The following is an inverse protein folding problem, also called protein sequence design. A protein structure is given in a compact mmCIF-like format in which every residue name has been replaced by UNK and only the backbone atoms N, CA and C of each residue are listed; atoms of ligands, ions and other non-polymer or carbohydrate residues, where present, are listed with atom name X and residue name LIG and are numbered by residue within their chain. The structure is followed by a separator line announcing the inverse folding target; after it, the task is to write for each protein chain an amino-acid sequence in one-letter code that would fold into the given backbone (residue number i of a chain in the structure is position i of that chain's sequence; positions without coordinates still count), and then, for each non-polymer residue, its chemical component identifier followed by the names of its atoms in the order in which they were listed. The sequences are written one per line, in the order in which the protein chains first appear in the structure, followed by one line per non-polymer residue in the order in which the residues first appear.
data_IF_138250861710
#
_entry.id   IF_138250861710
#
_cell.length_a   1.000
_cell.length_b   1.000
_cell.length_c   1.000
_cell.angle_alpha   90.00
_cell.angle_beta   90.00
_cell.angle_gamma   90.00
#
_symmetry.space_group_name_H-M   'P 1'
#
loop_
_entity.id
_entity.type
_entity.pdbx_description
1 polymer ?
#
# COMPACT_ATOMS: atom_id res chain seq x y z
N UNK A 1 39.45 -36.47 -11.16
CA UNK A 1 37.68 -36.00 -11.00
C UNK A 1 36.91 -36.39 -10.21
N UNK A 2 37.00 -36.13 -9.09
CA UNK A 2 36.30 -36.21 -7.52
C UNK A 2 34.68 -35.62 -7.66
N UNK A 3 33.84 -36.47 -7.48
CA UNK A 3 32.50 -35.97 -7.42
C UNK A 3 31.97 -36.14 -6.51
N UNK A 4 31.65 -34.03 -6.46
CA UNK A 4 30.86 -34.52 -4.60
C UNK A 4 30.01 -34.46 -5.00
N UNK A 5 29.50 -35.61 -4.02
CA UNK A 5 27.62 -35.92 -4.26
C UNK A 5 26.58 -34.89 -3.39
N UNK A 6 25.94 -34.25 -3.91
CA UNK A 6 24.50 -33.50 -3.67
C UNK A 6 23.98 -33.78 -2.52
N UNK A 7 24.07 -33.48 -1.08
CA UNK A 7 24.23 -33.78 0.02
C UNK A 7 22.42 -33.42 0.35
N UNK A 8 21.34 -33.04 -0.73
CA UNK A 8 20.05 -32.60 -0.27
C UNK A 8 19.20 -33.91 -0.43
N UNK A 9 19.22 -34.72 -1.26
CA UNK A 9 18.47 -35.77 -1.22
C UNK A 9 18.66 -36.43 -0.22
N UNK A 10 19.53 -36.78 0.47
CA UNK A 10 20.29 -38.11 1.49
C UNK A 10 19.43 -37.31 2.24
N UNK A 11 18.77 -35.97 2.78
CA UNK A 11 18.19 -35.53 4.19
C UNK A 11 16.66 -35.87 4.00
N UNK A 12 16.36 -35.60 3.31
CA UNK A 12 14.89 -36.02 3.02
C UNK A 12 14.67 -37.74 2.88
N UNK A 13 15.09 -38.74 2.19
CA UNK A 13 15.02 -40.00 2.95
C UNK A 13 14.86 -40.45 3.67
N UNK A 14 16.26 -39.50 4.30
CA UNK A 14 16.67 -39.82 6.17
C UNK A 14 15.23 -39.53 7.37
N UNK A 15 14.72 -38.60 6.40
CA UNK A 15 13.73 -37.68 7.40
C UNK A 15 12.10 -38.44 7.46
N UNK A 16 12.18 -39.25 6.36
CA UNK A 16 11.02 -39.85 5.47
C UNK A 16 11.02 -41.23 6.30
N UNK A 17 11.99 -41.73 6.92
CA UNK A 17 12.34 -42.67 7.43
C UNK A 17 12.02 -42.82 8.54
N UNK A 18 12.37 -41.44 9.39
CA UNK A 18 12.25 -41.38 10.53
C UNK A 18 10.93 -41.03 10.67
N UNK A 19 10.06 -40.29 10.23
CA UNK A 19 8.24 -39.94 10.38
C UNK A 19 7.55 -41.01 10.13
N UNK A 20 8.02 -42.25 9.86
CA UNK A 20 7.45 -43.46 9.29
C UNK A 20 7.52 -44.44 10.49
N UNK A 21 8.78 -44.08 10.83
CA UNK A 21 8.71 -44.80 12.61
C UNK A 21 8.61 -44.93 13.54
N UNK A 22 7.64 -43.31 13.89
CA UNK A 22 7.04 -42.81 14.70
C UNK A 22 5.82 -42.90 14.99
N UNK A 23 5.31 -43.88 16.22
CA UNK A 23 4.02 -43.83 16.71
C UNK A 23 3.14 -42.51 16.88
N UNK A 24 2.46 -42.87 16.57
CA UNK A 24 0.82 -41.53 16.38
C UNK A 24 1.00 -41.23 17.90
N UNK A 25 1.36 -41.58 18.97
CA UNK A 25 1.36 -41.24 20.05
C UNK A 25 2.42 -39.79 20.16
N UNK A 26 4.00 -40.45 19.34
CA UNK A 26 5.28 -39.88 19.68
C UNK A 26 5.17 -38.68 18.85
N UNK A 27 4.47 -38.45 17.81
CA UNK A 27 4.40 -37.85 16.46
C UNK A 27 3.16 -36.64 17.48
N UNK A 28 2.41 -36.63 18.24
CA UNK A 28 1.37 -35.74 18.92
C UNK A 28 2.42 -35.60 19.81
N UNK A 29 3.17 -35.77 21.14
CA UNK A 29 4.18 -35.27 21.77
C UNK A 29 5.07 -34.23 21.04
N UNK A 30 5.77 -35.23 19.96
CA UNK A 30 6.46 -33.92 19.45
C UNK A 30 6.05 -32.99 18.79
N UNK A 31 4.83 -32.81 18.06
CA UNK A 31 3.99 -32.00 18.02
C UNK A 31 3.61 -30.74 18.85
N UNK A 32 3.08 -31.32 19.92
CA UNK A 32 2.62 -30.32 20.96
C UNK A 32 3.47 -29.85 21.53
N UNK A 33 4.75 -30.60 22.19
CA UNK A 33 6.13 -29.74 22.60
C UNK A 33 6.58 -28.65 21.22
N UNK A 34 6.83 -29.03 20.62
CA UNK A 34 7.09 -27.62 19.56
C UNK A 34 6.33 -26.95 19.29
N UNK A 35 4.83 -26.92 19.05
CA UNK A 35 4.11 -25.74 19.25
C UNK A 35 3.95 -25.12 20.72
N UNK A 36 4.07 -25.73 21.99
CA UNK A 36 4.25 -25.03 23.09
C UNK A 36 5.38 -23.88 23.17
N UNK A 37 6.42 -24.72 22.84
CA UNK A 37 7.65 -24.02 22.78
C UNK A 37 7.85 -22.56 21.64
N UNK A 38 7.23 -22.81 20.65
CA UNK A 38 6.67 -21.69 19.32
C UNK A 38 5.79 -20.55 20.29
N UNK A 39 4.98 -20.71 20.82
CA UNK A 39 4.02 -19.75 21.38
C UNK A 39 4.78 -18.63 22.03
N UNK A 40 5.20 -18.79 23.05
CA UNK A 40 5.97 -17.42 24.07
C UNK A 40 6.98 -17.25 23.17
N UNK A 41 7.57 -18.02 21.92
CA UNK A 41 8.35 -17.33 20.61
C UNK A 41 7.25 -16.18 20.09
N UNK A 42 6.15 -16.68 19.43
CA UNK A 42 5.38 -15.99 18.56
C UNK A 42 4.50 -14.31 20.11
N UNK A 43 4.37 -15.02 21.31
CA UNK A 43 4.21 -13.81 21.88
C UNK A 43 5.29 -12.88 22.45
N UNK A 44 6.81 -13.01 22.15
CA UNK A 44 7.98 -12.11 22.67
C UNK A 44 7.68 -11.64 20.99
N UNK A 45 8.12 -12.13 20.24
CA UNK A 45 8.22 -11.74 19.01
C UNK A 45 7.06 -11.88 17.93
N UNK A 46 6.38 -11.32 18.32
CA UNK A 46 5.07 -11.27 17.37
C UNK A 46 5.76 -11.60 15.45
N UNK A 47 5.66 -12.36 14.77
CA UNK A 47 6.33 -12.07 13.37
C UNK A 47 5.42 -10.90 12.49
N UNK A 48 5.01 -9.87 13.47
CA UNK A 48 4.37 -8.48 12.64
C UNK A 48 5.35 -7.88 12.01
N UNK A 49 5.32 -7.71 10.68
CA UNK A 49 5.97 -6.63 10.00
C UNK A 49 4.86 -5.00 10.38
N UNK A 50 6.12 -4.53 10.55
CA UNK A 50 5.81 -2.83 11.09
C UNK A 50 5.18 -2.59 9.54
N UNK A 51 4.21 -1.82 9.44
CA UNK A 51 3.63 -1.36 8.60
C UNK A 51 3.41 0.43 8.80
N UNK A 52 3.64 0.97 7.20
CA UNK A 52 4.10 2.51 7.53
C UNK A 52 2.78 3.02 8.00
N UNK A 53 1.13 2.62 8.35
CA UNK A 53 0.37 3.19 8.85
C UNK A 53 0.50 3.11 10.70
N UNK A 54 1.52 2.16 10.88
CA UNK A 54 1.49 1.69 12.35
C UNK A 54 2.74 2.75 12.77
N UNK A 55 3.41 3.00 11.87
CA UNK A 55 4.45 3.98 12.68
C UNK A 55 3.87 5.34 12.76
N UNK A 56 2.57 5.56 11.55
CA UNK A 56 2.50 6.69 11.48
C UNK A 56 0.81 6.88 12.47
N UNK A 57 0.35 5.69 13.26
CA UNK A 57 -0.45 6.38 14.22
C UNK A 57 0.33 6.52 15.81
N UNK A 58 2.08 6.42 15.62
CA UNK A 58 2.50 7.29 16.80
C UNK A 58 2.57 8.56 16.57
N UNK A 59 2.55 9.29 15.69
CA UNK A 59 2.41 11.09 15.44
C UNK A 59 1.30 11.21 14.93
N UNK A 60 0.69 10.70 14.19
CA UNK A 60 -0.63 11.20 13.47
C UNK A 60 -2.08 10.60 13.52
N UNK A 61 -3.14 11.04 13.24
CA UNK A 61 -3.88 10.69 13.69
C UNK A 61 -5.21 10.20 12.09
N UNK A 62 -5.61 9.28 11.85
CA UNK A 62 -6.13 9.00 10.53
C UNK A 62 -7.81 9.27 10.64
N UNK A 63 -7.46 11.12 9.62
CA UNK A 63 -8.66 11.26 9.00
C UNK A 63 -9.60 10.99 8.12
N UNK A 64 -9.13 10.25 7.41
CA UNK A 64 -9.75 9.76 6.48
C UNK A 64 -9.87 7.74 6.49
N UNK A 65 -11.25 7.80 6.62
CA UNK A 65 -11.18 5.80 5.82
C UNK A 65 -11.10 5.74 4.23
N UNK A 66 -11.31 4.59 4.12
CA UNK A 66 -11.43 4.42 2.55
C UNK A 66 -12.66 4.13 2.65
N UNK A 67 -13.37 4.72 1.53
CA UNK A 67 -14.68 4.51 0.79
C UNK A 67 -15.71 2.79 1.38
N UNK A 68 -15.88 2.65 1.77
CA UNK A 68 -16.55 1.29 2.02
C UNK A 68 -17.28 0.92 1.17
N UNK A 69 -18.09 1.55 0.59
CA UNK A 69 -19.08 0.94 -1.10
C UNK A 69 -18.37 1.26 -2.00
N UNK A 70 -18.29 -0.13 -2.64
CA UNK A 70 -17.82 -0.19 -4.25
C UNK A 70 -18.91 0.32 -5.26
N UNK A 71 -19.96 0.99 -4.29
CA UNK A 71 -20.81 1.29 -5.77
C UNK A 71 -20.94 2.69 -6.63
N UNK A 72 -19.79 3.74 -6.34
CA UNK A 72 -19.67 5.08 -6.60
C UNK A 72 -18.55 4.98 -7.52
N UNK A 73 -18.87 4.49 -8.71
CA UNK A 73 -17.88 4.56 -9.98
C UNK A 73 -18.09 5.89 -10.41
N UNK A 74 -16.74 6.37 -10.37
CA UNK A 74 -16.72 7.96 -10.88
C UNK A 74 -17.45 7.94 -12.29
N UNK A 75 -19.14 8.17 -12.41
CA UNK A 75 -19.74 8.51 -13.42
C UNK A 75 -19.43 10.15 -13.85
N UNK A 76 -18.29 11.01 -14.70
CA UNK A 76 -17.90 12.35 -14.93
C UNK A 76 -19.19 12.88 -15.27
N UNK A 77 -19.88 13.79 -13.99
CA UNK A 77 -21.24 14.34 -14.37
C UNK A 77 -20.57 16.08 -14.29
N UNK A 78 -21.01 16.40 -15.78
CA UNK A 78 -20.27 17.73 -15.91
C UNK A 78 -21.36 18.82 -15.24
N UNK A 79 -21.61 18.75 -13.99
CA UNK A 79 -22.77 19.62 -13.05
C UNK A 79 -22.49 20.15 -11.76
N UNK A 80 -21.57 21.33 -11.53
CA UNK A 80 -21.05 21.43 -9.87
C UNK A 80 -22.52 22.11 -8.89
N UNK A 81 -24.00 22.06 -9.45
CA UNK A 81 -25.39 22.23 -8.92
C UNK A 81 -26.04 21.74 -8.56
N UNK A 82 -25.91 19.81 -8.64
CA UNK A 82 -26.94 19.48 -8.27
C UNK A 82 -26.87 18.70 -6.96
N UNK A 83 -25.81 19.16 -6.02
CA UNK A 83 -25.57 18.51 -4.35
C UNK A 83 -26.25 19.25 -3.77
N UNK A 84 -27.54 20.28 -3.72
CA UNK A 84 -28.39 20.66 -2.83
C UNK A 84 -29.79 19.65 -2.87
N UNK A 85 -30.01 18.68 -2.41
CA UNK A 85 -31.10 18.18 -1.95
C UNK A 85 -31.22 16.86 -1.07
N UNK A 86 -31.37 16.91 0.21
CA UNK A 86 -31.89 16.46 0.92
C UNK A 86 -31.55 15.18 1.47
N UNK A 87 -30.48 14.90 2.34
CA UNK A 87 -30.40 14.02 3.58
C UNK A 87 -29.69 14.56 4.84
N UNK A 88 -30.81 14.63 5.59
CA UNK A 88 -30.34 14.42 7.40
C UNK A 88 -29.40 13.53 8.24
N UNK A 89 -28.37 13.38 7.78
CA UNK A 89 -27.83 12.64 8.50
C UNK A 89 -26.18 13.30 8.20
N UNK A 90 -25.42 13.08 9.20
CA UNK A 90 -23.92 14.06 9.04
C UNK A 90 -23.79 13.94 7.57
N UNK A 91 -23.45 14.92 7.09
CA UNK A 91 -22.79 15.32 5.83
C UNK A 91 -21.30 14.67 5.62
N UNK A 92 -20.69 13.49 5.04
CA UNK A 92 -19.42 13.29 4.85
C UNK A 92 -19.14 13.03 3.61
N UNK A 93 -17.79 13.88 3.45
CA UNK A 93 -17.48 14.80 2.20
C UNK A 93 -16.70 13.14 1.44
N UNK A 94 -16.66 13.32 0.49
CA UNK A 94 -16.04 12.10 -0.24
C UNK A 94 -14.88 12.51 -1.06
N UNK A 95 -13.22 12.54 -0.92
CA UNK A 95 -12.53 13.08 -1.52
C UNK A 95 -11.65 12.30 -2.39
N UNK A 96 -10.96 12.51 -3.25
CA UNK A 96 -10.20 11.44 -4.40
C UNK A 96 -8.80 12.22 -5.02
N UNK A 97 -8.02 11.80 -3.64
CA UNK A 97 -6.69 12.59 -3.77
C UNK A 97 -5.41 12.14 -4.89
N UNK A 98 -6.30 10.18 -4.85
CA UNK A 98 -5.55 9.81 -6.06
C UNK A 98 -6.17 9.58 -7.34
N UNK A 99 -5.89 9.47 -8.49
CA UNK A 99 -6.70 9.36 -9.67
C UNK A 99 -7.12 8.23 -9.84
N UNK A 100 -7.92 7.45 -10.11
CA UNK A 100 -8.68 6.19 -10.41
C UNK A 100 -8.67 4.90 -9.21
N UNK A 101 -8.07 5.65 -7.79
CA UNK A 101 -8.09 4.85 -6.67
C UNK A 101 -8.97 4.79 -5.74
N UNK A 102 -9.48 4.22 -4.66
CA UNK A 102 -10.46 4.44 -3.64
C UNK A 102 -10.30 5.90 -2.95
N UNK A 103 -12.03 6.73 -2.90
CA UNK A 103 -12.01 7.97 -2.37
C UNK A 103 -11.76 7.60 -1.04
N UNK A 104 -11.66 8.45 -0.15
CA UNK A 104 -11.32 8.76 1.33
C UNK A 104 -12.99 9.87 1.70
N UNK A 105 -13.46 9.06 2.56
CA UNK A 105 -14.53 9.21 3.46
C UNK A 105 -13.74 10.23 5.08
N UNK A 106 -14.53 11.78 4.58
CA UNK A 106 -13.51 12.99 5.47
C UNK A 106 -15.18 13.14 6.77
N UNK A 107 -14.56 13.47 7.86
CA UNK A 107 -15.36 14.10 8.47
C UNK A 107 -15.45 15.51 8.67
N UNK A 108 -16.68 16.53 8.85
CA UNK A 108 -16.90 17.49 8.13
C UNK A 108 -15.86 18.60 8.78
N UNK A 109 -15.29 18.66 9.64
CA UNK A 109 -14.78 19.24 10.56
C UNK A 109 -12.79 19.39 10.06
N UNK A 110 -12.41 18.01 9.51
CA UNK A 110 -11.43 17.68 8.86
C UNK A 110 -11.59 17.76 7.33
N UNK A 111 -12.58 17.67 6.46
CA UNK A 111 -12.93 17.75 4.96
C UNK A 111 -12.71 19.32 4.80
N UNK A 112 -13.32 20.27 5.92
CA UNK A 112 -13.26 21.72 5.85
C UNK A 112 -11.62 22.17 5.65
N UNK A 113 -11.05 21.74 6.72
CA UNK A 113 -9.44 21.84 6.61
C UNK A 113 -8.47 21.30 5.19
N UNK A 114 -9.00 20.67 4.46
CA UNK A 114 -8.59 19.52 3.70
C UNK A 114 -9.39 19.97 2.65
N UNK A 115 -10.60 20.12 2.42
CA UNK A 115 -10.79 21.17 1.60
C UNK A 115 -11.04 22.02 0.63
N UNK A 116 -10.23 23.02 0.94
CA UNK A 116 -9.38 23.76 -0.02
C UNK A 116 -9.58 23.12 -1.51
N UNK A 117 -9.98 23.58 -2.30
CA UNK A 117 -10.02 22.92 -4.06
C UNK A 117 -9.17 22.04 -4.39
N UNK A 118 -7.36 22.35 -3.94
CA UNK A 118 -6.20 22.19 -4.14
C UNK A 118 -5.99 20.24 -3.69
N UNK A 119 -6.81 19.79 -2.73
CA UNK A 119 -6.48 18.63 -2.49
C UNK A 119 -7.34 16.90 -3.25
N UNK A 120 -8.12 17.62 -3.93
CA UNK A 120 -8.52 16.80 -5.46
C UNK A 120 -7.39 16.32 -6.55
N UNK A 121 -7.03 15.00 -6.69
CA UNK A 121 -6.19 14.16 -7.56
C UNK A 121 -4.66 14.86 -7.67
N UNK A 122 -4.52 15.35 -7.12
CA UNK A 122 -3.25 15.15 -6.47
C UNK A 122 -2.21 14.49 -7.44
N UNK A 123 -2.45 13.51 -7.17
CA UNK A 123 -1.72 12.35 -7.54
C UNK A 123 -2.33 11.93 -9.01
N UNK A 124 -1.62 11.32 -9.82
CA UNK A 124 -1.75 10.24 -11.22
C UNK A 124 -0.95 9.01 -11.27
N UNK A 125 -1.46 7.89 -11.65
CA UNK A 125 -0.42 7.07 -11.56
C UNK A 125 0.17 7.24 -13.51
N UNK A 126 1.34 7.05 -13.91
CA UNK A 126 1.67 6.77 -15.39
C UNK A 126 2.63 5.29 -15.24
N UNK A 127 2.27 5.01 -16.52
CA UNK A 127 2.72 3.59 -17.03
C UNK A 127 3.67 4.04 -18.18
N UNK A 128 4.64 3.00 -18.20
CA UNK A 128 5.43 3.28 -19.57
C UNK A 128 5.43 1.94 -20.38
N UNK A 129 5.47 1.97 -21.57
CA UNK A 129 5.33 0.73 -22.61
C UNK A 129 6.56 0.78 -22.99
N UNK A 130 7.83 -0.31 -22.88
CA UNK A 130 8.91 -0.07 -24.01
C UNK A 130 8.60 -0.76 -25.71
N UNK A 131 8.12 -0.35 -26.04
CA UNK A 131 6.90 -0.58 -27.49
C UNK A 131 8.76 0.26 -28.55
N UNK A 132 9.43 -0.96 -29.44
CA UNK A 132 10.01 -1.05 -30.11
C UNK A 132 10.34 -0.07 -31.11
N UNK A 133 9.39 0.64 -31.44
CA UNK A 133 8.85 1.36 -32.28
C UNK A 133 9.08 3.12 -32.29
N UNK A 134 10.32 3.91 -32.60
CA UNK A 134 10.48 4.87 -32.23
C UNK A 134 10.66 5.74 -30.60
N UNK A 135 12.01 6.07 -30.43
CA UNK A 135 12.70 6.58 -29.42
C UNK A 135 11.78 7.84 -28.41
N UNK A 136 10.68 7.56 -28.06
CA UNK A 136 9.75 8.47 -27.01
C UNK A 136 9.43 7.29 -25.64
N UNK A 137 10.18 7.62 -24.66
CA UNK A 137 9.90 7.21 -23.52
C UNK A 137 8.88 7.67 -22.68
N UNK A 138 7.70 8.56 -22.72
CA UNK A 138 6.69 8.99 -22.98
C UNK A 138 5.89 8.50 -22.13
N UNK A 139 5.55 9.01 -20.88
CA UNK A 139 4.65 8.45 -19.84
C UNK A 139 3.56 8.43 -20.05
N UNK A 140 3.14 7.25 -20.00
CA UNK A 140 1.26 7.85 -20.18
C UNK A 140 0.40 7.22 -19.40
N UNK A 141 -1.01 7.89 -19.14
CA UNK A 141 -1.65 8.39 -18.01
C UNK A 141 -2.40 6.85 -17.35
N UNK A 142 -2.61 6.11 -16.41
CA UNK A 142 -2.86 4.75 -16.43
C UNK A 142 -4.44 5.28 -15.94
N UNK A 143 -5.31 4.25 -16.72
CA UNK A 143 -6.30 4.58 -16.96
C UNK A 143 -7.62 3.51 -15.68
N UNK A 144 -8.94 3.17 -15.65
CA UNK A 144 -8.89 2.13 -14.77
C UNK A 144 -9.45 1.31 -16.19
N UNK A 145 -9.70 1.59 -17.16
CA UNK A 145 -9.74 0.59 -18.72
C UNK A 145 -8.47 -0.30 -19.09
N UNK A 146 -7.30 0.25 -18.67
CA UNK A 146 -6.20 -0.32 -19.11
C UNK A 146 -5.77 -1.17 -17.63
N UNK A 147 -6.09 -0.70 -16.39
CA UNK A 147 -5.71 -0.96 -15.04
C UNK A 147 -6.93 -1.17 -14.04
N UNK A 148 -7.84 -2.04 -14.15
CA UNK A 148 -8.85 -1.96 -13.61
C UNK A 148 -8.53 -2.43 -11.71
N UNK A 149 -7.40 -3.02 -12.01
CA UNK A 149 -6.63 -2.90 -9.89
C UNK A 149 -6.58 -1.60 -9.27
N UNK A 150 -6.55 -0.50 -9.87
CA UNK A 150 -5.92 0.89 -9.24
C UNK A 150 -7.43 1.25 -8.49
N UNK A 151 -8.76 0.52 -8.63
CA UNK A 151 -9.60 0.59 -8.36
C UNK A 151 -9.74 -0.07 -6.84
N UNK A 152 -8.80 -1.10 -6.54
CA UNK A 152 -8.79 -1.78 -5.57
C UNK A 152 -8.04 -1.55 -4.50
N UNK A 153 -7.05 -0.35 -4.85
CA UNK A 153 -6.18 0.67 -4.05
C UNK A 153 -6.45 1.17 -3.36
N UNK A 154 -6.39 0.81 -1.69
CA UNK A 154 -7.08 1.99 -0.38
C UNK A 154 -6.34 2.91 -0.42
N UNK A 155 -6.97 3.96 -0.21
CA UNK A 155 -6.22 5.25 0.25
C UNK A 155 -6.49 5.85 1.56
N UNK A 156 -6.02 6.09 2.07
CA UNK A 156 -5.87 6.68 3.66
C UNK A 156 -5.38 7.78 4.07
N UNK A 157 -5.93 8.96 4.76
CA UNK A 157 -5.99 10.22 5.06
C UNK A 157 -4.98 10.26 6.12
N UNK A 158 -3.78 10.88 6.89
CA UNK A 158 -3.31 10.96 7.99
C UNK A 158 -2.57 12.62 8.35
N UNK A 159 -2.71 12.71 9.44
CA UNK A 159 -2.74 13.86 9.62
C UNK A 159 -2.02 14.32 11.00
N UNK A 160 -1.16 15.00 11.03
CA UNK A 160 -0.02 15.24 12.06
C UNK A 160 -1.26 15.39 13.68
N UNK A 161 -1.31 14.70 14.61
CA UNK A 161 -2.07 15.15 15.87
C UNK A 161 -1.22 15.63 16.89
N UNK A 162 -1.49 16.33 17.28
CA UNK A 162 -0.36 17.82 18.04
C UNK A 162 -0.53 17.16 19.64
N UNK A 163 -1.12 16.41 19.71
CA UNK A 163 -1.40 15.17 21.59
C UNK A 163 -0.63 14.02 20.95
N UNK A 164 -0.05 13.56 19.94
CA UNK A 164 1.17 12.44 20.02
C UNK A 164 2.52 12.74 19.66
N UNK A 165 3.29 12.30 20.01
CA UNK A 165 4.91 12.44 19.52
C UNK A 165 5.39 11.08 20.01
N UNK A 166 5.90 10.68 19.13
CA UNK A 166 6.76 9.60 19.34
C UNK A 166 8.23 10.34 19.84
N UNK A 167 8.36 9.28 20.99
CA UNK A 167 10.02 9.75 21.06
C UNK A 167 11.14 8.88 20.16
N UNK A 168 10.69 7.87 19.04
CA UNK A 168 12.09 7.79 18.76
C UNK A 168 11.63 8.75 17.07
N UNK A 169 11.19 9.01 16.87
CA UNK A 169 10.85 9.45 15.34
C UNK A 169 10.28 11.40 15.36
N UNK A 170 10.31 11.52 16.66
CA UNK A 170 9.89 13.33 17.38
C UNK A 170 8.86 13.74 16.96
N UNK A 171 8.73 15.17 16.36
CA UNK A 171 7.76 15.70 15.58
C UNK A 171 7.45 15.10 14.36
N UNK A 172 7.09 14.54 13.62
CA UNK A 172 6.74 14.52 12.36
C UNK A 172 5.94 15.32 11.67
N UNK A 173 6.25 16.80 10.92
CA UNK A 173 5.16 17.66 10.31
C UNK A 173 5.21 17.42 8.95
N UNK A 174 3.66 16.89 8.51
CA UNK A 174 3.06 17.40 7.14
C UNK A 174 2.28 16.19 7.41
N UNK A 175 1.17 15.77 6.25
CA UNK A 175 -0.09 15.10 6.21
C UNK A 175 0.26 14.38 4.92
N UNK A 176 0.16 12.96 4.99
CA UNK A 176 0.31 11.84 4.48
C UNK A 176 -0.81 11.02 4.16
N UNK A 177 -0.41 10.37 2.64
CA UNK A 177 -1.43 9.81 2.07
C UNK A 177 -0.79 8.58 2.57
N UNK A 178 -1.51 7.59 2.53
CA UNK A 178 -1.18 6.46 2.76
C UNK A 178 -2.10 5.22 1.57
N UNK A 179 -1.25 4.43 0.91
CA UNK A 179 -2.02 3.83 -0.36
C UNK A 179 -1.35 2.12 0.22
N UNK A 180 -2.88 1.11 -0.06
CA UNK A 180 -2.42 -0.11 0.59
C UNK A 180 -3.48 -0.77 -1.11
N UNK A 181 -2.49 -1.94 -1.29
CA UNK A 181 -2.95 -3.03 -2.20
C UNK A 181 -2.85 -4.22 -1.84
N UNK A 182 -3.69 -5.45 -2.18
CA UNK A 182 -3.13 -6.92 -1.68
C UNK A 182 -2.17 -7.17 -2.44
N UNK A 183 -1.13 -8.18 -1.72
CA UNK A 183 -0.02 -8.52 -1.98
C UNK A 183 0.64 -9.50 -1.19
N UNK A 184 0.61 -10.63 -1.61
CA UNK A 184 1.65 -11.67 -0.90
C UNK A 184 2.58 -12.29 -1.90
N UNK A 185 3.76 -11.97 -0.82
CA UNK A 185 5.30 -12.54 -1.42
C UNK A 185 5.43 -13.95 -1.75
N UNK A 186 6.31 -14.35 -2.51
CA UNK A 186 6.04 -15.89 -3.19
C UNK A 186 7.45 -16.46 -1.70
N UNK A 187 7.07 -17.83 -1.35
CA UNK A 187 7.20 -18.88 -0.38
C UNK A 187 6.95 -18.00 0.68
N UNK A 188 8.02 -18.70 1.69
CA UNK A 188 8.05 -18.92 3.26
C UNK A 188 7.33 -17.64 3.84
N UNK A 189 7.97 -16.61 3.29
CA UNK A 189 7.64 -14.89 2.95
C UNK A 189 5.68 -14.40 3.12
N UNK A 190 5.34 -15.23 2.01
CA UNK A 190 3.95 -15.30 1.90
C UNK A 190 3.06 -15.52 3.15
N UNK A 191 3.42 -17.06 3.14
CA UNK A 191 3.24 -17.62 4.50
C UNK A 191 3.15 -16.96 5.62
N UNK A 192 4.33 -16.35 6.28
CA UNK A 192 4.62 -15.80 7.17
C UNK A 192 3.57 -14.45 7.12
N UNK A 193 3.68 -13.43 6.00
CA UNK A 193 2.64 -12.76 5.82
C UNK A 193 1.03 -13.29 5.88
N UNK A 194 0.70 -13.87 5.45
CA UNK A 194 -0.84 -14.55 5.90
C UNK A 194 -0.70 -14.44 7.56
N UNK A 195 -0.28 -15.30 8.12
CA UNK A 195 -0.24 -15.42 9.11
C UNK A 195 -0.07 -14.20 10.48
N UNK A 196 0.44 -13.04 10.10
CA UNK A 196 1.08 -11.70 10.57
C UNK A 196 -0.19 -11.01 10.27
N UNK A 197 -0.47 -10.70 8.93
CA UNK A 197 -2.10 -10.14 8.51
C UNK A 197 -3.47 -10.68 9.69
N UNK A 198 -3.51 -12.10 9.92
CA UNK A 198 -4.29 -12.91 10.41
C UNK A 198 -4.20 -12.50 11.84
N UNK A 199 -3.22 -12.46 12.28
CA UNK A 199 -2.72 -12.28 14.12
C UNK A 199 -3.25 -10.85 14.31
N UNK A 200 -2.66 -9.66 13.25
CA UNK A 200 -2.54 -7.99 13.62
C UNK A 200 -4.08 -7.63 12.91
N UNK A 201 -4.74 -7.92 12.22
CA UNK A 201 -5.54 -7.49 11.73
C UNK A 201 -7.46 -8.32 12.02
N UNK A 202 -7.11 -9.26 12.05
CA UNK A 202 -8.10 -10.11 12.72
C UNK A 202 -8.53 -11.40 11.58
N UNK A 203 -9.18 -12.34 11.75
CA UNK A 203 -9.30 -13.75 10.99
C UNK A 203 -9.71 -13.03 9.33
N UNK A 204 -10.18 -12.33 9.31
CA UNK A 204 -10.58 -12.32 7.77
C UNK A 204 -9.68 -10.99 7.06
N UNK A 205 -8.53 -10.44 7.47
CA UNK A 205 -7.63 -9.80 6.81
C UNK A 205 -6.68 -10.57 5.89
N UNK A 206 -6.26 -9.66 4.92
CA UNK A 206 -5.51 -10.60 3.37
C UNK A 206 -4.36 -9.64 3.66
N UNK A 207 -3.34 -10.17 3.38
CA UNK A 207 -1.62 -9.56 3.43
C UNK A 207 -2.25 -8.01 2.27
N UNK A 208 -1.19 -7.39 2.89
CA UNK A 208 -1.41 -6.06 2.37
C UNK A 208 -0.11 -5.54 1.90
N UNK A 209 0.34 -4.38 0.83
CA UNK A 209 1.63 -3.49 1.15
C UNK A 209 1.14 -1.99 1.28
N UNK A 210 1.80 -1.03 2.28
CA UNK A 210 1.03 -0.13 2.07
C UNK A 210 2.53 0.62 1.55
N UNK A 211 2.45 2.14 1.09
CA UNK A 211 3.09 2.65 1.02
C UNK A 211 2.65 4.22 1.04
N UNK A 212 3.84 5.62 1.33
CA UNK A 212 3.76 6.82 1.43
C UNK A 212 3.94 7.92 0.64
N UNK A 213 2.91 8.67 0.36
CA UNK A 213 3.14 10.05 -0.48
C UNK A 213 2.34 11.13 0.68
N UNK A 214 3.59 12.52 0.66
CA UNK A 214 3.45 13.28 1.02
C UNK A 214 2.11 14.15 0.51
N UNK A 215 1.16 14.80 1.00
CA UNK A 215 0.19 15.65 0.89
C UNK A 215 0.36 17.20 0.40
N UNK A 216 1.37 18.13 1.40
CA UNK A 216 2.04 19.01 0.81
C UNK A 216 3.51 18.91 -0.12
N UNK A 217 3.13 19.80 -1.17
CA UNK A 217 4.32 19.55 -2.02
C UNK A 217 5.75 19.66 -1.83
N UNK A 218 6.48 18.74 -2.40
CA UNK A 218 7.87 18.78 -1.64
C UNK A 218 8.75 20.16 -1.97
N UNK A 219 9.35 20.60 -1.13
CA UNK A 219 10.39 21.87 -1.39
C UNK A 219 11.50 20.73 -2.34
N UNK A 220 12.47 21.86 -2.98
CA UNK A 220 13.56 21.79 -3.74
C UNK A 220 14.34 20.95 -2.93
N UNK A 221 14.32 21.14 -1.87
CA UNK A 221 15.83 20.33 -1.14
C UNK A 221 15.37 18.72 -0.90
N UNK A 222 13.83 18.86 -0.59
CA UNK A 222 13.54 17.30 -0.12
C UNK A 222 13.13 16.71 -1.49
N UNK A 223 13.11 17.53 -2.99
CA UNK A 223 13.13 16.88 -3.93
C UNK A 223 14.47 16.18 -4.60
N UNK A 224 15.38 17.35 -4.17
CA UNK A 224 17.11 16.32 -4.38
C UNK A 224 17.54 15.34 -3.15
N UNK A 225 17.17 15.66 -2.05
CA UNK A 225 17.09 14.34 -1.13
C UNK A 225 16.70 13.13 -1.12
N UNK A 226 14.84 13.15 -2.11
CA UNK A 226 14.72 11.73 -1.92
C UNK A 226 14.46 11.19 -3.55
N UNK A 227 15.52 12.62 -4.28
CA UNK A 227 15.45 12.07 -5.91
C UNK A 227 14.24 12.25 -7.20
N UNK A 228 13.78 13.09 -6.34
CA UNK A 228 12.44 12.99 -7.55
C UNK A 228 13.17 13.72 -8.82
N UNK A 229 12.16 13.58 -10.10
CA UNK A 229 13.08 13.82 -10.94
C UNK A 229 11.28 14.47 -11.63
N UNK A 230 11.43 15.93 -12.31
CA UNK A 230 10.75 16.47 -12.87
C UNK A 230 10.42 16.06 -14.71
N UNK A 231 9.02 15.57 -14.89
CA UNK A 231 8.93 14.97 -16.13
C UNK A 231 7.39 15.02 -17.46
N UNK A 232 7.70 14.71 -18.20
CA UNK A 232 6.48 15.39 -19.45
C UNK A 232 5.41 14.32 -19.08
N UNK A 233 4.51 14.68 -18.34
CA UNK A 233 3.09 12.88 -18.48
C UNK A 233 1.85 13.47 -19.04
N UNK A 234 1.38 12.35 -19.52
CA UNK A 234 0.04 12.87 -20.34
C UNK A 234 0.01 13.12 -21.53
N UNK A 235 -0.83 13.36 -22.23
CA UNK A 235 -1.58 13.22 -23.44
C UNK A 235 -1.13 15.00 -23.84
N UNK A 236 -0.93 15.91 -23.08
CA UNK A 236 -1.07 17.43 -23.03
C UNK A 236 0.45 17.43 -22.84
N UNK A 237 1.24 16.62 -22.35
CA UNK A 237 2.83 17.03 -22.04
C UNK A 237 2.81 17.66 -20.94
N UNK A 238 1.83 17.47 -19.85
CA UNK A 238 2.08 18.56 -18.88
C UNK A 238 3.26 18.33 -17.50
N UNK A 239 3.66 19.04 -17.05
CA UNK A 239 4.84 18.94 -16.34
C UNK A 239 4.78 18.44 -15.21
N UNK A 240 5.09 17.25 -14.39
CA UNK A 240 4.46 16.79 -13.09
C UNK A 240 6.36 15.86 -12.55
N UNK A 241 5.44 16.08 -11.15
CA UNK A 241 7.16 15.66 -10.32
C UNK A 241 7.00 14.47 -10.23
N UNK A 242 7.72 13.52 -10.62
CA UNK A 242 7.78 11.85 -11.05
C UNK A 242 8.36 11.34 -9.51
N UNK A 243 7.61 10.92 -9.14
CA UNK A 243 7.62 10.47 -7.45
C UNK A 243 7.79 8.39 -7.80
N UNK A 244 8.27 8.14 -9.13
CA UNK A 244 8.13 6.52 -8.57
C UNK A 244 9.31 5.77 -7.98
N UNK A 245 10.28 6.60 -7.14
CA UNK A 245 11.18 6.58 -6.16
C UNK A 245 10.11 5.68 -4.91
N UNK A 246 9.08 5.95 -4.91
CA UNK A 246 8.15 6.13 -3.51
C UNK A 246 7.32 4.84 -4.09
N UNK A 247 7.53 4.41 -4.71
CA UNK A 247 6.64 3.27 -5.37
C UNK A 247 7.34 1.75 -5.31
N UNK A 248 6.39 0.59 -4.32
CA UNK A 248 6.91 -0.70 -4.35
C UNK A 248 7.54 -1.07 -5.50
N UNK A 249 8.40 -2.22 -5.85
CA UNK A 249 8.52 -2.96 -7.01
C UNK A 249 7.35 -3.41 -7.62
N UNK A 250 6.63 -4.27 -6.75
CA UNK A 250 5.11 -5.25 -5.95
C UNK A 250 4.16 -4.71 -6.79
N UNK A 251 4.41 -3.25 -6.76
CA UNK A 251 3.07 -2.47 -7.45
C UNK A 251 3.22 -2.47 -9.09
N UNK A 252 4.42 -2.40 -9.39
CA UNK A 252 4.08 -2.76 -11.10
C UNK A 252 3.59 -4.36 -11.44
N UNK A 253 4.10 -5.10 -10.62
CA UNK A 253 3.24 -6.49 -10.99
C UNK A 253 1.98 -6.56 -10.27
N UNK A 254 1.40 -6.09 -9.54
CA UNK A 254 -0.33 -6.22 -8.81
C UNK A 254 -0.59 -5.59 -10.08
N UNK A 255 -0.81 -4.68 -10.85
CA UNK A 255 -1.33 -3.61 -11.83
C UNK A 255 -0.63 -4.73 -13.42
N UNK A 256 -0.17 -6.10 -13.32
CA UNK A 256 0.58 -6.16 -14.84
C UNK A 256 1.14 -5.18 -15.56
N UNK A 257 1.64 -3.87 -15.34
CA UNK A 257 2.70 -3.19 -15.77
C UNK A 257 3.83 -3.60 -15.79
N UNK A 258 4.65 -3.46 -16.67
CA UNK A 258 6.50 -3.79 -16.94
C UNK A 258 7.26 -2.18 -16.18
N UNK A 259 6.55 -1.10 -16.30
CA UNK A 259 7.02 0.10 -15.55
C UNK A 259 5.60 1.16 -15.14
N UNK A 260 5.76 1.11 -13.55
CA UNK A 260 4.88 2.10 -13.38
C UNK A 260 5.26 3.25 -12.73
N UNK A 261 4.56 4.71 -12.27
CA UNK A 261 5.26 5.75 -12.18
C UNK A 261 4.08 6.57 -11.21
N UNK A 262 3.86 7.52 -10.11
CA UNK A 262 3.42 7.96 -9.56
C UNK A 262 3.57 9.44 -9.83
N UNK A 263 2.90 10.27 -10.46
CA UNK A 263 3.38 11.77 -10.43
C UNK A 263 2.30 12.83 -9.80
N UNK A 264 2.99 13.24 -9.15
CA UNK A 264 1.98 14.80 -8.34
C UNK A 264 1.93 15.70 -9.47
N UNK A 265 0.71 16.29 -9.79
CA UNK A 265 0.23 16.96 -10.67
C UNK A 265 0.92 18.88 -9.82
N UNK A 266 1.38 19.49 -10.70
CA UNK A 266 1.39 21.00 -10.39
C UNK A 266 0.63 21.42 -11.00
N UNK A 267 -0.38 22.52 -10.07
CA UNK A 267 -1.53 23.39 -10.34
C UNK A 267 -1.01 24.81 -10.30
#
# INVERSE_FOLDING_TARGET
MTMIPSSIHFGMDATRHFVSNLDAVSLTLLTVTLVAFLIPIFILFPPVTVDCSDVLRQTHSRAGEPLRDSNIQREPSPDPRARESNSSGGEQQHIFPVHYCRGIELSRDEASSFSSLESHNLYMFGYQTIHQDHDDLTWKAATCEKFPSLANIEVDLWIPDPNKTSRLLGKVEGSFLVLRFPWTDAGLQGITQRVSAKLSHGLNSVPEKEFLLPVSFPNDDEIRARGYSLAQFGHDKAMALNMDVELPTELARYLGAEKIGIFRLIH
#
